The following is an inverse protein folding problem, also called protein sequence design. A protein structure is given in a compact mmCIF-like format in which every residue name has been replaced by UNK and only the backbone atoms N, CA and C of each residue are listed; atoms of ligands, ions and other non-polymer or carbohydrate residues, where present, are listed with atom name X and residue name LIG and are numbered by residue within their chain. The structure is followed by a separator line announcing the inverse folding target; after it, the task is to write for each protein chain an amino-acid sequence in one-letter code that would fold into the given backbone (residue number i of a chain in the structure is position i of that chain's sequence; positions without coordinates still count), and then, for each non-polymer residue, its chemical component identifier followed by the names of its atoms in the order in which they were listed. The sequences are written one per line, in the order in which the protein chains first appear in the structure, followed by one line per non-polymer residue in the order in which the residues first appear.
data_IF_511977559783
#
_entry.id   IF_511977559783
#
_cell.length_a   1.000
_cell.length_b   1.000
_cell.length_c   1.000
_cell.angle_alpha   90.00
_cell.angle_beta   90.00
_cell.angle_gamma   90.00
#
_symmetry.space_group_name_H-M   'P 1'
#
loop_
_entity.id
_entity.type
_entity.pdbx_description
1 polymer ?
#
# COMPACT_ATOMS: atom_id res chain seq x y z
N UNK A 1 7.75 -12.06 -7.90
CA UNK A 1 7.35 -11.52 -9.56
C UNK A 1 6.76 -12.75 -9.78
N UNK A 2 6.68 -14.01 -9.73
CA UNK A 2 6.51 -14.99 -10.27
C UNK A 2 5.25 -15.77 -9.64
N UNK A 3 4.86 -15.27 -8.08
CA UNK A 3 3.80 -15.71 -7.49
C UNK A 3 2.71 -14.62 -8.03
N UNK A 4 3.04 -13.37 -7.98
CA UNK A 4 2.38 -12.38 -8.03
C UNK A 4 0.72 -12.60 -8.34
N UNK A 5 -0.53 -11.83 -7.56
CA UNK A 5 -1.80 -12.80 -7.83
C UNK A 5 -2.54 -11.87 -9.07
N UNK A 6 -2.14 -11.58 -9.87
CA UNK A 6 -2.16 -11.10 -11.18
C UNK A 6 -1.78 -11.88 -11.94
N UNK A 7 -1.70 -12.91 -12.31
CA UNK A 7 -1.40 -13.68 -13.47
C UNK A 7 -1.10 -13.32 -15.00
N UNK A 8 -2.20 -11.81 -15.48
CA UNK A 8 -1.80 -11.78 -16.37
C UNK A 8 -0.82 -11.01 -16.50
N UNK A 9 -0.91 -9.79 -15.09
CA UNK A 9 -0.02 -8.89 -15.15
C UNK A 9 1.50 -9.26 -15.01
N UNK A 10 1.94 -10.30 -15.12
CA UNK A 10 3.34 -10.45 -14.08
C UNK A 10 4.65 -10.75 -15.26
N UNK A 11 4.18 -10.82 -16.92
CA UNK A 11 5.43 -10.46 -17.57
C UNK A 11 5.46 -9.09 -17.57
N UNK A 12 4.47 -8.20 -17.40
CA UNK A 12 4.72 -6.79 -17.41
C UNK A 12 5.52 -6.71 -16.49
N UNK A 13 5.13 -6.75 -15.05
CA UNK A 13 5.92 -6.55 -14.04
C UNK A 13 7.10 -7.16 -13.56
N UNK A 14 7.36 -8.54 -14.44
CA UNK A 14 9.30 -8.67 -14.54
C UNK A 14 10.39 -8.04 -15.35
N UNK A 15 9.22 -7.04 -16.44
CA UNK A 15 10.35 -6.35 -17.67
C UNK A 15 10.46 -5.43 -16.71
N UNK A 16 9.01 -4.68 -16.10
CA UNK A 16 9.28 -3.30 -15.79
C UNK A 16 10.32 -3.02 -13.78
N UNK A 17 10.25 -4.45 -13.44
CA UNK A 17 10.98 -4.28 -12.24
C UNK A 17 12.58 -3.88 -12.37
N UNK A 18 13.26 -4.22 -13.75
CA UNK A 18 14.21 -4.21 -14.01
C UNK A 18 14.91 -2.15 -14.13
N UNK A 19 13.61 -1.62 -14.22
CA UNK A 19 13.94 -0.34 -14.74
C UNK A 19 14.10 0.70 -13.25
N UNK A 20 15.37 1.14 -13.14
CA UNK A 20 15.94 1.83 -12.87
C UNK A 20 14.91 3.25 -11.71
N UNK A 21 13.09 3.47 -12.41
CA UNK A 21 12.32 3.95 -12.50
C UNK A 21 11.26 3.21 -11.76
N UNK A 22 11.68 1.84 -11.12
CA UNK A 22 10.26 0.93 -11.12
C UNK A 22 10.22 1.47 -9.58
N UNK A 23 8.69 1.99 -9.38
CA UNK A 23 7.85 1.93 -7.89
C UNK A 23 7.97 0.48 -7.35
N UNK A 24 7.16 -0.73 -8.21
CA UNK A 24 7.68 -1.42 -7.81
C UNK A 24 9.14 -2.39 -7.15
N UNK A 25 10.38 -1.47 -7.58
CA UNK A 25 11.82 -2.38 -6.94
C UNK A 25 11.83 -1.09 -5.88
N UNK A 26 11.85 0.25 -5.59
CA UNK A 26 11.58 0.98 -5.09
C UNK A 26 11.38 0.45 -3.42
N UNK A 27 9.41 -0.36 -3.77
CA UNK A 27 8.77 -0.69 -3.04
C UNK A 27 9.15 -2.10 -2.20
N UNK A 28 10.17 -2.65 -2.82
CA UNK A 28 10.47 -3.78 -2.82
C UNK A 28 11.58 -4.29 -1.94
N UNK A 29 12.85 -2.99 -2.48
CA UNK A 29 14.03 -2.81 -1.48
C UNK A 29 13.90 -1.98 -0.54
N UNK A 30 12.76 -0.85 0.15
CA UNK A 30 12.90 -0.47 1.13
C UNK A 30 12.02 -1.23 2.23
N UNK A 31 10.48 -1.97 1.86
CA UNK A 31 10.28 -2.51 2.84
C UNK A 31 10.93 -3.79 3.05
N UNK A 32 11.66 -4.23 2.36
CA UNK A 32 12.47 -5.45 2.61
C UNK A 32 13.59 -5.09 3.22
N UNK A 33 14.34 -4.39 3.72
CA UNK A 33 15.20 -3.70 4.28
C UNK A 33 14.50 -2.98 5.53
N UNK A 34 13.22 -2.46 5.48
CA UNK A 34 13.00 -2.41 7.17
C UNK A 34 12.41 -3.83 7.70
N UNK A 35 11.65 -4.72 7.23
CA UNK A 35 11.67 -6.00 7.28
C UNK A 35 12.62 -7.07 7.59
N UNK A 36 13.95 -6.50 7.48
CA UNK A 36 15.26 -7.11 7.77
C UNK A 36 15.81 -6.84 9.26
N UNK A 37 15.60 -5.62 8.81
CA UNK A 37 15.85 -4.09 10.18
C UNK A 37 14.95 -4.36 11.07
N UNK A 38 13.91 -4.95 11.25
CA UNK A 38 12.76 -5.25 12.21
C UNK A 38 11.96 -3.94 12.36
N UNK A 39 12.08 -2.77 11.59
CA UNK A 39 11.59 -1.33 11.64
C UNK A 39 10.67 -1.26 11.02
N UNK A 40 9.78 -2.19 10.31
CA UNK A 40 8.47 -2.00 9.59
C UNK A 40 7.21 -1.22 10.16
N UNK A 41 6.97 -1.75 11.86
CA UNK A 41 6.24 -1.20 12.41
C UNK A 41 6.01 0.38 12.69
N UNK A 42 7.43 0.45 13.50
CA UNK A 42 7.99 1.99 13.81
C UNK A 42 8.20 2.89 12.25
N UNK A 43 8.52 2.31 11.28
CA UNK A 43 8.84 3.42 10.43
C UNK A 43 7.28 3.60 10.00
N UNK A 44 6.34 2.69 10.03
CA UNK A 44 4.86 2.97 9.55
C UNK A 44 3.74 3.69 10.60
N UNK A 45 4.25 4.33 11.71
CA UNK A 45 4.38 4.74 12.94
C UNK A 45 3.45 4.32 13.76
N UNK A 46 3.56 2.93 14.23
CA UNK A 46 2.66 2.18 15.16
C UNK A 46 3.68 1.54 16.12
N UNK A 47 3.31 1.57 17.51
CA UNK A 47 4.23 0.94 18.54
C UNK A 47 4.83 -0.23 17.86
N UNK A 48 6.09 -0.73 18.98
CA UNK A 48 6.08 -2.89 17.99
C UNK A 48 4.81 -3.67 18.77
N UNK A 49 4.70 -3.75 17.69
CA UNK A 49 3.57 -4.94 17.21
C UNK A 49 3.97 -5.80 17.05
N UNK A 50 3.34 -6.66 17.24
CA UNK A 50 4.18 -8.09 16.62
C UNK A 50 4.22 -8.47 15.21
N UNK A 51 4.74 -8.44 14.50
CA UNK A 51 4.52 -8.43 12.98
C UNK A 51 4.39 -9.51 12.44
N UNK A 52 3.06 -10.26 12.72
CA UNK A 52 2.74 -11.88 11.31
C UNK A 52 3.46 -11.79 10.37
N UNK A 53 2.84 -11.36 9.41
CA UNK A 53 3.44 -10.86 7.76
C UNK A 53 3.70 -10.14 7.50
N UNK A 54 4.34 -10.20 6.16
CA UNK A 54 4.63 -9.26 5.36
C UNK A 54 4.20 -9.19 3.86
N UNK A 55 3.20 -9.02 2.94
CA UNK A 55 2.72 -9.40 2.13
C UNK A 55 3.13 -8.39 0.67
N UNK A 56 3.66 -9.03 -0.38
CA UNK A 56 3.99 -8.24 -1.55
C UNK A 56 2.96 -8.22 -2.87
N UNK A 57 2.26 -7.49 -3.26
CA UNK A 57 1.38 -7.90 -4.12
C UNK A 57 0.74 -8.94 -3.80
N UNK A 58 0.40 -9.42 -2.45
CA UNK A 58 -0.27 -10.46 -1.88
C UNK A 58 0.20 -11.56 -2.36
N UNK A 59 1.45 -11.27 -1.70
CA UNK A 59 2.37 -12.31 -1.75
C UNK A 59 3.15 -12.72 -0.53
N UNK A 60 3.50 -13.70 0.65
CA UNK A 60 3.92 -13.87 1.18
C UNK A 60 5.50 -13.89 1.98
N UNK A 61 6.31 -12.79 2.37
CA UNK A 61 7.39 -12.80 3.20
C UNK A 61 8.00 -12.97 3.72
N UNK A 62 8.65 -14.10 4.40
CA UNK A 62 9.83 -14.49 3.49
C UNK A 62 9.19 -16.05 2.28
N UNK A 63 9.32 -15.84 0.83
CA UNK A 63 9.04 -16.70 0.38
C UNK A 63 8.82 -18.34 0.56
N UNK A 64 7.47 -18.91 0.64
CA UNK A 64 7.00 -20.11 0.71
C UNK A 64 6.38 -20.05 2.23
N UNK A 65 6.42 -18.75 3.23
CA UNK A 65 5.58 -18.53 4.43
C UNK A 65 4.13 -18.92 4.03
N UNK A 66 3.31 -19.43 4.63
CA UNK A 66 1.89 -19.97 5.26
C UNK A 66 0.95 -18.99 5.32
N UNK A 67 0.68 -17.85 4.94
CA UNK A 67 -0.18 -16.83 5.83
C UNK A 67 -1.41 -16.77 5.67
N UNK A 68 -2.49 -17.44 6.20
CA UNK A 68 -3.84 -16.99 6.06
C UNK A 68 -4.24 -15.67 5.61
N UNK A 69 -4.01 -15.06 5.47
CA UNK A 69 -4.10 -13.66 5.26
C UNK A 69 -4.16 -13.22 3.70
N UNK A 70 -3.24 -13.89 3.16
CA UNK A 70 -2.74 -13.92 1.57
C UNK A 70 -4.30 -15.10 1.26
N UNK A 71 -4.61 -16.10 1.72
CA UNK A 71 -5.80 -16.75 1.26
C UNK A 71 -7.02 -16.00 1.30
N UNK A 72 -6.92 -15.58 2.56
CA UNK A 72 -8.65 -14.51 2.87
C UNK A 72 -8.34 -13.21 1.62
N UNK A 73 -7.14 -12.69 1.49
CA UNK A 73 -7.11 -11.78 0.57
C UNK A 73 -8.12 -12.08 -0.94
N UNK A 74 -7.39 -13.51 -0.92
CA UNK A 74 -8.00 -13.73 -2.62
C UNK A 74 -9.55 -14.00 -2.79
N UNK A 75 -10.13 -14.52 -1.34
CA UNK A 75 -11.36 -14.71 -1.30
C UNK A 75 -12.28 -13.49 -1.29
N UNK A 76 -11.94 -12.56 -0.72
CA UNK A 76 -12.44 -11.12 -0.69
C UNK A 76 -12.05 -10.77 -1.76
N UNK A 77 -11.27 -10.65 -2.90
CA UNK A 77 -11.00 -10.01 -4.29
C UNK A 77 -12.25 -10.83 -4.92
N UNK A 78 -12.19 -12.50 -5.15
CA UNK A 78 -13.87 -13.18 -5.54
C UNK A 78 -14.82 -12.88 -5.30
N UNK A 79 -15.08 -12.38 -4.00
CA UNK A 79 -16.23 -11.79 -3.31
C UNK A 79 -16.87 -10.14 -4.28
N UNK A 80 -15.76 -9.61 -4.04
CA UNK A 80 -15.32 -8.61 -5.20
C UNK A 80 -16.07 -8.47 -6.32
N UNK A 81 -15.87 -9.71 -7.12
CA UNK A 81 -16.08 -9.89 -8.68
C UNK A 81 -15.04 -9.70 -8.94
N UNK A 82 -13.72 -10.00 -8.99
CA UNK A 82 -12.27 -9.89 -9.56
C UNK A 82 -12.61 -11.19 -10.28
N UNK A 83 -11.58 -10.97 -11.20
CA UNK A 83 -11.27 -12.14 -12.34
C UNK A 83 -10.06 -13.30 -11.72
N UNK A 84 -10.28 -14.41 -11.51
CA UNK A 84 -9.20 -15.18 -11.15
C UNK A 84 -7.59 -15.05 -11.71
N UNK A 85 -7.24 -14.36 -13.03
CA UNK A 85 -6.58 -14.11 -13.67
C UNK A 85 -6.09 -12.58 -13.59
N UNK A 86 -6.62 -12.11 -13.12
CA UNK A 86 -6.67 -10.61 -12.93
C UNK A 86 -6.93 -10.24 -11.57
N UNK A 87 -6.26 -10.27 -10.36
CA UNK A 87 -6.45 -9.80 -9.20
C UNK A 87 -5.60 -8.67 -9.00
N UNK A 88 -6.60 -7.62 -8.29
CA UNK A 88 -5.70 -6.92 -7.59
C UNK A 88 -4.57 -7.08 -6.87
N UNK A 89 -3.65 -6.39 -6.63
CA UNK A 89 -2.20 -6.32 -5.73
C UNK A 89 -2.22 -5.05 -5.51
N UNK A 90 -2.24 -4.68 -3.93
CA UNK A 90 -1.88 -3.72 -3.01
C UNK A 90 -0.21 -4.05 -2.77
N UNK A 91 0.29 -2.82 -2.83
CA UNK A 91 1.66 -2.77 -3.09
C UNK A 91 2.46 -3.48 -1.88
N UNK A 92 2.34 -3.25 -0.92
CA UNK A 92 2.41 -3.91 0.33
C UNK A 92 1.25 -4.10 1.45
N UNK A 93 1.20 -5.75 2.15
CA UNK A 93 -0.03 -5.24 3.16
C UNK A 93 1.05 -5.87 4.74
N UNK A 94 1.05 -5.36 5.44
CA UNK A 94 1.77 -5.70 6.57
C UNK A 94 0.77 -5.74 7.44
N UNK A 95 0.69 -6.95 8.60
CA UNK A 95 -0.45 -7.57 9.41
C UNK A 95 0.32 -7.81 10.42
N UNK A 96 -0.35 -7.42 11.28
CA UNK A 96 0.65 -7.07 12.28
C UNK A 96 -0.83 -8.35 13.54
N UNK A 97 -0.59 -8.06 14.76
CA UNK A 97 -1.39 -9.14 16.06
C UNK A 97 -3.19 -8.10 15.95
N UNK A 98 -3.07 -7.00 15.98
CA UNK A 98 -4.18 -6.04 15.86
C UNK A 98 -4.55 -5.21 14.64
N UNK A 99 -3.94 -5.42 13.52
CA UNK A 99 -4.28 -4.45 12.21
C UNK A 99 -3.67 -5.03 11.13
N UNK A 100 -4.48 -4.77 9.74
CA UNK A 100 -3.88 -5.01 8.92
C UNK A 100 -3.45 -3.26 8.30
N UNK A 101 -2.73 -3.40 7.69
CA UNK A 101 -2.26 -2.21 6.85
C UNK A 101 -1.98 -2.46 5.18
N UNK A 102 -2.55 -1.62 4.53
CA UNK A 102 -2.10 -1.59 3.04
C UNK A 102 -1.06 -0.40 3.00
N UNK A 103 -0.25 -0.89 2.30
CA UNK A 103 0.40 0.80 1.90
C UNK A 103 0.38 0.49 0.23
N UNK A 104 -0.01 1.72 -0.44
CA UNK A 104 -0.04 2.01 -1.50
C UNK A 104 0.63 2.80 -1.82
N UNK A 105 1.74 2.56 -2.89
CA UNK A 105 3.36 3.41 -2.35
C UNK A 105 3.22 4.39 -3.90
N UNK A 106 3.77 5.57 -3.76
CA UNK A 106 4.04 6.16 -4.85
C UNK A 106 5.21 6.69 -5.18
N UNK A 107 6.17 6.62 -6.56
CA UNK A 107 7.12 7.09 -6.26
C UNK A 107 7.80 8.31 -7.02
N UNK A 108 7.11 8.09 -8.05
CA UNK A 108 7.81 9.01 -9.22
C UNK A 108 6.11 9.62 -9.87
N UNK A 109 5.58 9.26 -9.72
CA UNK A 109 3.91 10.13 -9.92
C UNK A 109 2.95 10.09 -9.25
N UNK A 110 2.20 10.80 -9.26
CA UNK A 110 1.33 11.06 -8.11
C UNK A 110 0.12 10.49 -8.41
N UNK A 111 -1.07 10.12 -7.30
CA UNK A 111 -2.60 9.43 -7.65
C UNK A 111 -2.69 9.73 -8.41
N UNK A 112 -3.22 8.15 -9.58
CA UNK A 112 -3.82 8.30 -10.53
C UNK A 112 -4.96 8.61 -10.34
N UNK A 113 -5.73 10.06 -10.83
CA UNK A 113 -7.18 10.11 -11.33
C UNK A 113 -7.53 9.44 -12.37
N UNK A 114 -8.42 8.86 -11.95
CA UNK A 114 -9.42 7.88 -13.21
C UNK A 114 -11.03 8.53 -12.85
N UNK A 115 -11.24 9.47 -13.41
CA UNK A 115 -12.90 10.01 -13.25
C UNK A 115 -13.53 8.84 -13.64
N UNK A 116 -15.25 8.77 -13.26
CA UNK A 116 -16.34 8.64 -13.89
C UNK A 116 -15.57 6.74 -14.68
N UNK A 117 -14.66 6.14 -14.37
CA UNK A 117 -14.21 4.88 -13.97
C UNK A 117 -15.02 3.81 -14.41
N UNK A 118 -15.76 2.78 -15.06
CA UNK A 118 -16.34 1.82 -14.66
C UNK A 118 -15.83 1.23 -13.85
N UNK A 119 -15.24 0.78 -13.51
CA UNK A 119 -14.43 -0.30 -12.80
C UNK A 119 -15.21 -0.32 -11.31
N UNK A 120 -14.98 1.24 -11.18
CA UNK A 120 -15.68 2.02 -9.76
C UNK A 120 -17.36 0.94 -9.67
N UNK A 121 -17.80 0.62 -10.19
CA UNK A 121 -19.23 0.21 -9.71
C UNK A 121 -19.17 -1.62 -9.50
N UNK A 122 -18.03 -1.70 -9.89
CA UNK A 122 -17.79 -3.28 -9.20
C UNK A 122 -17.47 -2.92 -7.68
N UNK A 123 -16.98 -1.90 -6.66
CA UNK A 123 -16.41 -2.29 -5.40
C UNK A 123 -17.49 -1.06 -4.84
N UNK A 124 -17.79 0.30 -5.49
CA UNK A 124 -18.88 0.79 -4.60
C UNK A 124 -20.45 0.47 -4.56
N UNK A 125 -20.78 -0.51 -5.23
CA UNK A 125 -22.05 -0.80 -4.81
C UNK A 125 -22.87 -1.64 -3.92
N UNK A 126 -21.44 -2.31 -3.32
CA UNK A 126 -21.77 -2.87 -2.07
C UNK A 126 -20.53 -2.38 -0.91
N UNK A 127 -20.38 -1.04 -0.97
CA UNK A 127 -19.74 -0.73 -0.10
C UNK A 127 -20.01 0.99 0.23
N UNK A 128 -21.03 1.39 0.47
CA UNK A 128 -21.14 2.48 0.68
C UNK A 128 -21.47 3.28 1.19
N UNK A 129 -20.79 2.12 2.73
CA UNK A 129 -20.73 2.84 4.46
C UNK A 129 -19.38 3.01 4.58
N UNK A 130 -18.44 2.59 3.32
CA UNK A 130 -17.08 2.98 3.91
C UNK A 130 -16.32 4.36 3.44
N UNK A 131 -17.74 5.38 2.97
CA UNK A 131 -17.20 6.31 2.28
C UNK A 131 -18.33 7.78 3.36
N UNK A 132 -17.71 8.79 3.71
CA UNK A 132 -18.64 9.84 3.56
C UNK A 132 -19.26 10.71 2.84
N UNK A 133 -18.72 9.86 1.20
CA UNK A 133 -19.33 10.59 -0.09
C UNK A 133 -20.26 9.92 -0.55
N UNK A 134 -20.90 10.31 -1.00
CA UNK A 134 -22.13 9.70 -2.19
C UNK A 134 -21.54 9.15 -3.20
N UNK A 135 -21.47 7.78 -4.12
CA UNK A 135 -20.98 6.55 -4.74
C UNK A 135 -20.37 7.87 -6.54
N UNK A 136 -21.08 8.93 -6.87
CA UNK A 136 -21.07 9.41 -7.86
C UNK A 136 -20.00 10.72 -7.59
N UNK A 137 -19.94 11.48 -6.79
CA UNK A 137 -18.71 12.00 -6.17
C UNK A 137 -17.62 11.87 -5.72
N UNK A 138 -17.18 10.29 -6.03
CA UNK A 138 -16.37 9.53 -5.58
C UNK A 138 -15.60 9.19 -6.99
N UNK A 139 -16.61 8.70 -7.71
CA UNK A 139 -16.03 8.39 -9.00
C UNK A 139 -15.80 9.56 -9.65
N UNK A 140 -16.40 10.95 -9.77
CA UNK A 140 -15.81 12.39 -10.09
C UNK A 140 -14.52 12.52 -9.70
N UNK A 141 -14.18 12.33 -8.71
CA UNK A 141 -12.59 12.03 -8.32
C UNK A 141 -11.63 11.42 -8.80
N UNK A 142 -12.36 10.38 -8.75
CA UNK A 142 -11.38 9.32 -9.90
C UNK A 142 -10.62 8.50 -9.12
N UNK A 143 -9.91 8.76 -7.20
CA UNK A 143 -8.98 7.65 -6.91
C UNK A 143 -9.21 6.57 -6.94
N UNK A 144 -9.19 5.69 -7.91
CA UNK A 144 -9.70 4.57 -7.91
C UNK A 144 -8.50 3.26 -7.98
N UNK A 145 -7.45 3.44 -7.39
CA UNK A 145 -6.51 2.37 -6.47
C UNK A 145 -6.79 2.61 -5.01
N UNK A 146 -7.13 3.67 -4.96
CA UNK A 146 -7.18 4.13 -3.56
C UNK A 146 -8.32 3.60 -2.77
N UNK A 147 -9.47 3.84 -3.91
CA UNK A 147 -11.06 3.10 -3.59
C UNK A 147 -10.94 1.86 -3.64
N UNK A 148 -10.13 1.39 -4.17
CA UNK A 148 -9.81 -0.38 -4.56
C UNK A 148 -9.44 -1.10 -3.58
N UNK A 149 -7.96 -0.30 -2.99
CA UNK A 149 -7.21 -1.21 -1.55
C UNK A 149 -8.08 -0.79 -0.39
N UNK A 150 -8.82 0.15 -0.28
CA UNK A 150 -9.89 1.28 0.87
C UNK A 150 -10.83 0.03 1.17
N UNK A 151 -11.67 -0.49 -0.08
CA UNK A 151 -12.67 -1.32 0.22
C UNK A 151 -12.14 -3.18 -0.16
N UNK A 152 -11.33 -3.09 -0.31
CA UNK A 152 -10.95 -4.82 -0.46
C UNK A 152 -9.90 -4.86 1.38
N UNK A 153 -9.06 -3.74 1.69
CA UNK A 153 -8.56 -3.68 3.33
C UNK A 153 -9.19 -4.06 4.00
N UNK A 154 -10.21 -3.19 4.12
CA UNK A 154 -11.81 -3.20 5.35
C UNK A 154 -12.13 -4.10 5.19
N UNK A 155 -12.65 -4.74 4.24
CA UNK A 155 -13.83 -6.60 3.77
C UNK A 155 -12.42 -7.33 4.67
N UNK A 156 -11.18 -7.49 4.41
CA UNK A 156 -9.80 -8.08 5.02
C UNK A 156 -9.62 -8.02 6.55
N UNK A 157 -10.07 -6.80 6.92
CA UNK A 157 -9.76 -6.41 8.16
C UNK A 157 -10.84 -7.24 8.65
N UNK A 158 -11.65 -7.04 8.51
CA UNK A 158 -13.27 -7.06 9.10
C UNK A 158 -13.36 -8.63 9.15
N UNK A 159 -12.86 -9.48 8.82
CA UNK A 159 -13.15 -10.96 8.30
C UNK A 159 -11.63 -11.47 9.30
N UNK A 160 -10.50 -10.52 9.55
CA UNK A 160 -9.75 -11.17 10.73
C UNK A 160 -9.59 -10.96 11.81
N UNK A 161 -11.26 -9.75 11.84
CA UNK A 161 -11.37 -9.34 13.57
C UNK A 161 -10.75 -8.22 14.01
N UNK A 162 -9.91 -7.91 12.97
CA UNK A 162 -8.82 -6.46 12.95
C UNK A 162 -9.17 -5.39 12.83
N UNK A 163 -8.40 -3.86 13.06
CA UNK A 163 -8.38 -3.16 12.59
C UNK A 163 -7.19 -2.19 11.00
N UNK A 164 -8.21 -1.85 10.17
CA UNK A 164 -7.64 -1.58 8.77
C UNK A 164 -6.99 -0.56 9.05
N UNK A 165 -5.77 -0.19 7.83
CA UNK A 165 -4.70 1.11 7.95
C UNK A 165 -4.91 1.25 6.40
N UNK A 166 -5.50 2.05 5.65
CA UNK A 166 -5.17 2.78 4.35
C UNK A 166 -3.69 3.14 4.52
N UNK A 167 -2.16 3.34 4.39
CA UNK A 167 -1.26 4.36 3.80
C UNK A 167 -0.84 5.22 2.71
N UNK A 168 -1.37 5.70 2.27
CA UNK A 168 -0.67 6.50 1.12
C UNK A 168 0.85 6.75 1.08
N UNK A 169 2.14 6.33 1.01
CA UNK A 169 3.16 6.13 0.71
C UNK A 169 3.86 7.40 -0.16
N UNK A 170 4.18 8.54 -0.36
CA UNK A 170 4.15 9.36 -1.57
C UNK A 170 5.54 10.06 -0.88
N UNK A 171 6.08 11.24 -2.68
CA UNK A 171 6.57 12.50 -2.22
C UNK A 171 5.54 13.10 -1.62
N UNK A 172 5.91 14.18 -0.97
CA UNK A 172 4.94 15.47 -0.17
C UNK A 172 4.19 15.90 -1.52
N UNK A 173 4.71 15.88 -2.79
CA UNK A 173 3.98 16.18 -3.98
C UNK A 173 2.71 15.38 -3.97
N UNK A 174 2.27 14.36 -3.37
CA UNK A 174 0.98 13.51 -3.24
C UNK A 174 0.07 14.34 -2.37
N UNK A 175 0.56 14.95 -0.88
CA UNK A 175 -0.65 15.82 -0.34
C UNK A 175 -1.34 16.29 -0.34
N UNK A 176 -1.50 16.75 -1.65
CA UNK A 176 -3.13 17.56 -1.38
C UNK A 176 -3.76 16.15 -2.09
N UNK A 177 -3.61 15.44 -3.30
CA UNK A 177 -4.35 14.21 -3.70
C UNK A 177 -5.07 13.15 -2.84
N UNK A 178 -3.88 12.64 -1.53
CA UNK A 178 -3.91 11.99 -0.71
C UNK A 178 -4.85 13.03 0.21
N UNK A 179 -5.15 14.07 0.38
CA UNK A 179 -5.74 14.60 1.58
C UNK A 179 -7.20 14.77 1.07
N UNK A 180 -7.34 14.77 -0.44
CA UNK A 180 -8.79 15.05 -0.92
C UNK A 180 -8.97 13.62 -0.88
N UNK A 181 -8.79 12.20 -1.28
CA UNK A 181 -9.00 11.08 -1.07
C UNK A 181 -9.65 11.07 0.37
N UNK A 182 -8.55 11.14 1.40
CA UNK A 182 -8.96 11.44 2.53
C UNK A 182 -10.66 11.79 3.68
N UNK A 183 -10.63 13.41 2.45
CA UNK A 183 -11.84 13.85 2.78
C UNK A 183 -13.43 12.98 2.46
N UNK A 184 -12.89 11.74 1.77
CA UNK A 184 -13.79 10.64 1.23
C UNK A 184 -14.18 9.94 1.47
N UNK A 185 -13.68 8.79 2.67
CA UNK A 185 -13.45 7.72 3.89
C UNK A 185 -14.55 8.16 4.98
N UNK A 186 -15.52 7.32 5.24
CA UNK A 186 -16.14 7.20 6.70
C UNK A 186 -15.10 6.47 7.42
N UNK A 187 -15.45 6.49 9.14
CA UNK A 187 -14.75 5.63 9.93
C UNK A 187 -14.99 4.47 10.03
N UNK A 188 -14.59 3.85 9.48
CA UNK A 188 -14.43 2.43 9.29
C UNK A 188 -13.17 1.78 9.19
N UNK A 189 -12.07 2.55 9.32
CA UNK A 189 -10.33 2.39 9.47
C UNK A 189 -9.98 3.54 9.40
N UNK A 190 -8.50 3.38 9.32
CA UNK A 190 -7.63 4.98 9.56
C UNK A 190 -6.89 4.96 7.86
N UNK A 191 -7.45 6.36 7.29
CA UNK A 191 -6.69 6.47 6.01
C UNK A 191 -5.48 7.51 6.56
N UNK A 192 -4.40 7.47 6.27
CA UNK A 192 -3.25 8.40 6.57
C UNK A 192 -2.48 8.30 5.02
N UNK A 193 -1.87 9.70 5.08
CA UNK A 193 -1.12 10.16 4.14
C UNK A 193 0.46 9.94 4.70
N UNK A 194 1.40 9.35 4.01
CA UNK A 194 2.74 9.19 5.05
C UNK A 194 4.29 9.73 3.70
N UNK A 195 5.13 10.54 4.16
CA UNK A 195 5.97 10.63 3.01
C UNK A 195 7.03 9.66 3.30
N UNK A 196 7.70 9.28 1.62
CA UNK A 196 9.26 8.72 1.99
C UNK A 196 10.34 9.59 3.29
N UNK A 197 10.27 10.74 3.13
CA UNK A 197 10.92 11.27 4.71
C UNK A 197 10.47 10.74 6.28
N UNK A 198 9.07 10.95 5.85
CA UNK A 198 8.76 10.64 7.43
C UNK A 198 9.02 8.90 7.78
N UNK A 199 8.61 8.05 6.82
CA UNK A 199 9.29 6.53 7.19
C UNK A 199 10.68 6.41 7.16
N UNK A 200 11.50 6.84 6.62
CA UNK A 200 12.84 7.07 6.93
C UNK A 200 12.88 7.09 8.25
N UNK A 201 12.53 8.70 8.43
CA UNK A 201 13.02 9.47 9.72
C UNK A 201 12.47 8.79 11.30
N UNK A 202 11.65 7.68 10.88
CA UNK A 202 11.36 7.11 12.03
C UNK A 202 11.88 5.65 12.57
N UNK A 203 13.09 5.10 11.72
CA UNK A 203 14.07 4.39 11.79
C UNK A 203 14.76 4.92 12.91
N UNK A 204 14.73 4.32 14.06
CA UNK A 204 15.88 4.45 14.92
C UNK A 204 16.90 2.96 15.00
N UNK A 205 18.18 3.38 14.94
CA UNK A 205 19.08 2.61 14.47
C UNK A 205 19.89 3.46 12.91
N UNK A 206 21.53 2.55 13.23
CA UNK A 206 22.38 3.47 11.64
C UNK A 206 21.44 2.49 10.82
N UNK A 207 20.76 3.53 9.86
CA UNK A 207 20.32 2.89 9.08
C UNK A 207 21.76 2.46 8.16
N UNK A 208 22.18 1.04 7.47
CA UNK A 208 23.26 0.58 6.84
C UNK A 208 23.91 2.26 5.49
N UNK A 209 25.04 2.09 5.49
CA UNK A 209 25.29 2.80 4.20
C UNK A 209 24.95 2.72 2.92
N UNK A 210 24.91 1.58 2.51
CA UNK A 210 24.33 0.56 1.57
C UNK A 210 22.56 1.57 1.17
N UNK A 211 21.90 1.67 2.29
CA UNK A 211 20.26 1.77 1.92
C UNK A 211 20.01 3.64 2.39
N UNK A 212 21.06 3.74 3.38
CA UNK A 212 21.06 5.28 3.10
C UNK A 212 21.75 6.02 1.90
N UNK A 213 22.48 5.34 0.99
CA UNK A 213 23.15 5.70 -0.46
C UNK A 213 22.52 5.47 -1.46
N UNK A 214 21.58 3.96 -1.21
CA UNK A 214 20.01 3.68 -2.11
C UNK A 214 19.15 4.79 -1.92
N UNK A 215 18.44 5.45 -0.97
CA UNK A 215 17.26 6.36 -0.75
C UNK A 215 18.03 7.48 -1.07
N UNK A 216 18.84 7.72 -0.83
CA UNK A 216 19.71 9.09 -1.44
C UNK A 216 19.63 9.18 -3.42
N UNK A 217 20.11 7.95 -3.68
CA UNK A 217 19.91 7.64 -4.83
C UNK A 217 18.73 7.70 -5.88
N UNK A 218 17.51 7.36 -4.78
CA UNK A 218 16.25 7.34 -5.31
C UNK A 218 15.68 8.91 -5.61
N UNK A 219 16.32 9.38 -4.72
CA UNK A 219 15.48 10.74 -4.01
C UNK A 219 14.59 11.14 -3.32
N UNK A 220 14.40 9.89 -2.38
CA UNK A 220 13.59 9.66 -1.44
C UNK A 220 12.96 10.26 -0.03
N UNK A 221 14.56 11.22 -0.04
CA UNK A 221 14.45 12.34 0.88
C UNK A 221 14.51 13.54 0.38
N UNK A 222 13.70 14.45 0.90
CA UNK A 222 13.22 15.56 0.99
C UNK A 222 14.38 16.98 0.89
N UNK A 223 14.76 17.64 0.01
CA UNK A 223 15.91 18.56 0.44
C UNK A 223 16.27 19.40 1.83
N UNK A 224 15.10 19.45 2.19
CA UNK A 224 14.68 19.99 3.70
C UNK A 224 15.18 19.10 4.38
N UNK A 225 15.69 18.22 4.62
CA UNK A 225 15.81 17.19 5.69
C UNK A 225 17.22 16.95 5.28
N UNK A 226 18.29 17.94 4.91
CA UNK A 226 19.30 17.53 5.43
C UNK A 226 20.29 18.35 6.25
N UNK A 227 19.39 19.69 7.13
CA UNK A 227 19.73 20.24 8.12
C UNK A 227 19.87 19.82 9.84
N UNK A 228 20.07 18.19 9.96
CA UNK A 228 20.31 17.78 11.33
C UNK A 228 20.89 16.75 11.06
N UNK A 229 22.32 17.02 11.10
CA UNK A 229 23.72 16.09 11.72
C UNK A 229 24.13 17.13 13.19
#
# INVERSE_FOLDING_TARGET
MNHALNVKNRPKKKDFFAFETSEDAVTWTVFRALYDNGSICRALGYPLEDLQSLLFWGVPWPTGAHDPTARELVSVLIQLGEYDDYFSEPDVIVVLSGRILFVEVKYKEDNTRQRNYRGFSRYLTKSKSLFSCNPQSIKREGYYELVRNWIIGNRLAQRAGRQFTLVNLGLETCRESATLFGGQVADHGEFKFMTWTDLVMAIEEPISEWFASYLQSRQLLDATSNEVT
#
